data_IF_307355543788
#
_entry.id   IF_307355543788
#
_cell.length_a   1.000
_cell.length_b   1.000
_cell.length_c   1.000
_cell.angle_alpha   90.00
_cell.angle_beta   90.00
_cell.angle_gamma   90.00
#
_symmetry.space_group_name_H-M   'P 1'
#
loop_
_entity.id
_entity.type
_entity.pdbx_description
1 polymer ?
#
# COMPACT_ATOMS: atom_id res chain seq x y z
N UNK A 1 -5.16 9.88 40.53
CA UNK A 1 -6.20 8.61 40.96
C UNK A 1 -7.55 8.95 40.27
N UNK A 2 -8.24 7.89 39.88
CA UNK A 2 -9.38 7.67 39.33
C UNK A 2 -10.56 8.54 40.28
N UNK A 3 -11.71 9.00 39.69
CA UNK A 3 -12.59 9.22 40.61
C UNK A 3 -13.33 8.36 40.96
N UNK A 4 -13.44 7.40 40.48
CA UNK A 4 -13.73 6.09 41.52
C UNK A 4 -13.26 5.11 42.32
N UNK A 5 -12.20 5.56 41.99
CA UNK A 5 -10.68 5.36 43.62
C UNK A 5 -11.46 5.68 44.11
N UNK A 6 -11.45 7.85 44.61
CA UNK A 6 -11.23 8.34 45.62
C UNK A 6 -13.01 8.08 45.97
N UNK A 7 -13.95 7.78 45.58
CA UNK A 7 -15.65 7.27 46.10
C UNK A 7 -15.64 6.41 46.54
N UNK A 8 -15.04 5.24 45.83
CA UNK A 8 -15.20 4.05 46.41
C UNK A 8 -14.82 3.42 47.46
N UNK A 9 -13.25 4.02 48.24
CA UNK A 9 -12.45 3.92 48.88
C UNK A 9 -12.85 3.92 50.35
N UNK A 10 -12.49 3.17 51.32
CA UNK A 10 -12.81 3.37 52.57
C UNK A 10 -11.58 2.95 53.50
N UNK A 11 -11.09 3.93 54.61
CA UNK A 11 -9.58 3.58 55.31
C UNK A 11 -9.96 2.64 56.50
N UNK A 12 -9.12 2.03 56.86
CA UNK A 12 -9.45 0.35 57.65
C UNK A 12 -9.87 0.77 59.00
N UNK A 13 -9.53 1.89 59.29
CA UNK A 13 -9.92 2.26 60.86
C UNK A 13 -11.24 2.96 61.07
N UNK A 14 -11.82 3.19 59.72
CA UNK A 14 -13.64 3.48 59.37
C UNK A 14 -14.61 2.48 60.08
N UNK A 15 -15.83 2.99 60.05
CA UNK A 15 -16.76 2.14 60.59
C UNK A 15 -17.30 1.40 59.90
N UNK A 16 -18.03 -0.28 60.31
CA UNK A 16 -18.96 -0.27 59.20
C UNK A 16 -19.83 0.45 58.39
N UNK A 17 -20.72 1.82 59.54
CA UNK A 17 -21.38 2.25 58.99
C UNK A 17 -21.11 3.18 58.10
N UNK A 18 -19.71 3.78 57.96
CA UNK A 18 -19.04 5.04 57.09
C UNK A 18 -18.62 3.61 56.00
N UNK A 19 -18.59 2.74 55.80
CA UNK A 19 -18.59 1.94 54.87
C UNK A 19 -20.07 1.29 54.13
N UNK A 20 -21.39 1.69 54.70
CA UNK A 20 -22.42 1.59 54.02
C UNK A 20 -22.79 2.93 53.16
N UNK A 21 -22.51 4.10 54.02
CA UNK A 21 -22.60 4.89 53.58
C UNK A 21 -21.62 5.51 52.14
N UNK A 22 -20.55 5.10 52.18
CA UNK A 22 -19.69 4.88 50.65
C UNK A 22 -20.22 4.05 49.62
N UNK A 23 -21.07 3.01 49.97
CA UNK A 23 -21.75 1.96 49.57
C UNK A 23 -23.18 2.63 48.65
N UNK A 24 -23.99 3.67 49.44
CA UNK A 24 -25.04 3.61 49.37
C UNK A 24 -24.67 4.99 48.20
N UNK A 25 -23.62 6.13 48.86
CA UNK A 25 -23.54 6.89 47.79
C UNK A 25 -22.95 6.67 46.65
N UNK A 26 -22.06 5.40 46.11
CA UNK A 26 -21.39 4.50 45.08
C UNK A 26 -22.36 4.21 44.53
N UNK A 27 -22.62 4.19 43.04
CA UNK A 27 -23.13 3.69 41.96
C UNK A 27 -22.57 1.76 41.60
N UNK A 28 -21.87 1.43 42.58
CA UNK A 28 -21.18 -0.18 42.09
C UNK A 28 -21.76 -0.98 43.52
N UNK A 29 -22.18 0.00 44.33
CA UNK A 29 -22.58 -1.24 45.49
C UNK A 29 -21.47 -2.00 45.73
N UNK A 30 -20.36 -1.32 46.15
CA UNK A 30 -19.24 -1.85 46.75
C UNK A 30 -17.73 -1.07 47.39
N UNK A 31 -17.68 -1.21 48.37
CA UNK A 31 -16.34 -0.75 48.90
C UNK A 31 -15.07 -0.91 48.67
N UNK A 32 -14.09 -0.46 48.88
CA UNK A 32 -12.81 -0.61 48.68
C UNK A 32 -11.83 -0.53 50.16
N UNK A 33 -11.49 -1.25 50.75
CA UNK A 33 -10.48 -1.02 52.25
C UNK A 33 -9.19 -0.96 51.87
N UNK A 34 -8.77 -0.19 51.83
CA UNK A 34 -7.41 0.83 51.95
C UNK A 34 -6.86 0.95 53.61
N UNK A 35 -4.81 0.87 53.76
CA UNK A 35 -4.09 1.21 54.34
C UNK A 35 -4.21 2.84 54.21
N UNK A 36 -3.23 3.20 54.89
CA UNK A 36 -3.01 4.52 54.91
C UNK A 36 -1.91 4.86 53.88
N UNK A 37 -1.14 4.06 52.70
CA UNK A 37 -0.75 3.96 51.81
C UNK A 37 -1.38 3.51 50.36
N UNK A 38 -2.90 3.54 50.56
CA UNK A 38 -3.64 3.12 48.97
C UNK A 38 -3.55 1.73 48.98
N UNK A 39 -3.22 0.99 50.07
CA UNK A 39 -2.55 -0.67 49.59
C UNK A 39 -4.42 -1.18 49.90
N UNK A 40 -4.81 -2.09 49.11
CA UNK A 40 -6.43 -2.65 48.86
C UNK A 40 -5.82 -3.82 49.85
N UNK A 41 -6.53 -3.72 51.09
CA UNK A 41 -6.83 -5.01 52.02
C UNK A 41 -8.12 -5.80 52.07
N UNK A 42 -9.32 -5.49 50.98
CA UNK A 42 -10.57 -5.95 51.04
C UNK A 42 -11.11 -5.63 50.10
N UNK A 43 -12.65 -6.12 49.91
CA UNK A 43 -13.51 -5.11 49.53
C UNK A 43 -15.23 -5.27 50.68
N UNK A 44 -15.83 -4.67 50.68
CA UNK A 44 -17.04 -4.63 51.02
C UNK A 44 -17.81 -4.68 50.16
N UNK A 45 -19.45 -5.41 50.45
CA UNK A 45 -20.70 -5.27 49.76
C UNK A 45 -21.86 -5.16 50.86
N UNK A 46 -23.12 -4.88 50.40
CA UNK A 46 -24.32 -5.30 50.87
C UNK A 46 -24.49 -6.47 51.76
N UNK A 47 -23.89 -7.34 50.73
CA UNK A 47 -23.77 -8.63 51.38
C UNK A 47 -22.94 -9.08 52.56
N UNK A 48 -22.18 -8.25 52.42
CA UNK A 48 -21.22 -8.95 53.67
C UNK A 48 -21.15 -7.90 54.67
N UNK A 49 -21.91 -6.38 55.02
CA UNK A 49 -22.10 -6.02 55.75
C UNK A 49 -23.58 -6.59 56.54
N UNK A 50 -24.80 -7.46 55.93
CA UNK A 50 -25.48 -8.06 56.47
C UNK A 50 -25.25 -8.84 56.63
N UNK A 51 -24.49 -10.01 56.55
CA UNK A 51 -23.82 -11.13 56.78
C UNK A 51 -23.15 -10.82 58.47
N UNK A 52 -22.51 -9.86 58.43
CA UNK A 52 -22.04 -9.63 59.65
C UNK A 52 -22.97 -9.03 60.48
N UNK A 53 -23.95 -8.42 60.57
CA UNK A 53 -24.96 -8.19 61.56
C UNK A 53 -26.12 -8.93 61.88
N UNK A 54 -26.02 -10.51 60.92
CA UNK A 54 -27.09 -11.25 61.49
C UNK A 54 -25.81 -12.26 62.52
N UNK A 55 -24.93 -12.11 62.33
CA UNK A 55 -24.27 -12.77 63.47
C UNK A 55 -23.95 -11.95 64.86
N UNK A 56 -24.33 -10.92 64.87
CA UNK A 56 -24.42 -9.94 66.43
C UNK A 56 -23.60 -9.14 66.05
N UNK A 57 -22.68 -9.04 64.87
CA UNK A 57 -21.84 -7.71 65.03
C UNK A 57 -22.43 -6.55 65.09
N UNK A 58 -21.54 -5.20 65.10
CA UNK A 58 -22.18 -3.79 65.58
C UNK A 58 -21.73 -3.09 64.06
N UNK A 59 -22.66 -1.87 63.99
CA UNK A 59 -22.30 -1.05 62.61
C UNK A 59 -20.67 -0.13 63.20
N UNK A 60 -20.93 -0.19 64.51
CA UNK A 60 -19.70 0.78 65.42
C UNK A 60 -18.19 0.18 65.28
N UNK A 61 -18.14 -1.02 65.02
CA UNK A 61 -17.07 -1.81 64.96
C UNK A 61 -16.31 -1.43 63.47
N UNK A 62 -14.95 -1.40 63.29
CA UNK A 62 -13.98 -1.23 62.12
C UNK A 62 -14.30 -2.69 60.74
N UNK A 63 -14.56 -1.42 59.47
CA UNK A 63 -14.63 -2.00 58.37
C UNK A 63 -14.19 -3.15 58.19
N UNK A 64 -12.81 -3.72 58.76
CA UNK A 64 -11.96 -4.97 58.69
C UNK A 64 -12.53 -5.86 59.07
N UNK A 65 -13.41 -6.00 59.71
CA UNK A 65 -14.82 -6.65 60.72
C UNK A 65 -15.68 -7.51 59.73
N UNK A 66 -15.98 -7.03 58.59
CA UNK A 66 -16.45 -7.43 57.58
C UNK A 66 -16.40 -7.38 56.56
N UNK A 67 -14.92 -7.35 56.34
CA UNK A 67 -14.83 -7.10 54.34
C UNK A 67 -14.48 -8.65 54.00
N UNK A 68 -14.36 -8.88 52.60
CA UNK A 68 -13.54 -9.97 52.09
C UNK A 68 -12.72 -9.75 51.33
N UNK A 69 -11.41 -10.22 52.43
CA UNK A 69 -10.06 -10.42 51.43
C UNK A 69 -9.84 -11.02 50.55
N UNK A 70 -10.88 -12.34 50.32
CA UNK A 70 -10.58 -13.32 48.95
C UNK A 70 -11.89 -12.40 47.79
N UNK A 71 -10.87 -11.15 47.09
CA UNK A 71 -11.24 -10.80 46.26
C UNK A 71 -10.09 -11.08 44.97
N UNK A 72 -11.10 -10.67 44.26
CA UNK A 72 -10.44 -10.42 42.31
C UNK A 72 -10.20 -9.13 42.08
N UNK A 73 -8.54 -9.20 41.43
CA UNK A 73 -7.84 -7.55 40.96
C UNK A 73 -7.30 -7.91 39.77
N UNK A 74 -6.94 -6.99 39.28
CA UNK A 74 -5.75 -6.72 37.97
C UNK A 74 -5.11 -5.95 38.10
N UNK A 75 -3.86 -6.00 37.68
CA UNK A 75 -2.98 -4.96 37.53
C UNK A 75 -3.23 -3.76 36.42
N UNK A 76 -2.79 -2.68 36.48
CA UNK A 76 -3.43 -1.86 35.88
C UNK A 76 -2.80 -1.28 34.83
N UNK A 77 -3.69 -1.40 33.90
CA UNK A 77 -3.11 -1.22 32.24
C UNK A 77 -3.30 -2.85 32.08
N UNK A 78 -3.66 -3.87 32.81
CA UNK A 78 -4.42 -5.17 31.91
C UNK A 78 -4.65 -5.10 30.61
N UNK A 79 -4.95 -5.63 29.69
CA UNK A 79 -5.28 -5.57 28.62
C UNK A 79 -7.16 -5.84 28.53
N UNK A 80 -7.98 -4.82 27.74
CA UNK A 80 -9.27 -4.52 27.74
C UNK A 80 -10.21 -6.15 27.62
N UNK A 81 -9.28 -6.88 26.91
CA UNK A 81 -9.99 -8.08 26.87
C UNK A 81 -9.70 -9.15 28.21
N UNK A 82 -9.00 -9.12 28.93
CA UNK A 82 -8.92 -9.78 30.55
C UNK A 82 -9.99 -8.82 31.14
N UNK A 83 -10.29 -7.80 31.11
CA UNK A 83 -11.17 -6.97 32.03
C UNK A 83 -12.79 -7.58 31.43
N UNK A 84 -13.04 -7.66 30.25
CA UNK A 84 -14.34 -7.89 29.61
C UNK A 84 -14.49 -9.43 30.19
N UNK A 85 -13.78 -10.54 29.93
CA UNK A 85 -13.41 -11.78 30.51
C UNK A 85 -14.22 -11.78 31.79
N UNK A 86 -13.73 -11.02 32.55
CA UNK A 86 -13.81 -10.76 34.42
C UNK A 86 -15.73 -10.47 34.06
N UNK A 87 -15.41 -9.23 33.44
CA UNK A 87 -17.51 -8.58 33.79
C UNK A 87 -18.06 -9.83 33.26
N UNK A 88 -17.86 -10.61 31.91
CA UNK A 88 -18.87 -11.60 31.51
C UNK A 88 -18.96 -12.66 33.10
N UNK A 89 -17.99 -12.97 33.16
CA UNK A 89 -18.16 -14.15 34.75
C UNK A 89 -18.64 -12.99 36.18
N UNK A 90 -19.61 -12.04 35.92
CA UNK A 90 -20.42 -11.80 36.44
C UNK A 90 -19.52 -10.67 37.71
N UNK A 91 -18.22 -10.54 37.76
CA UNK A 91 -18.34 -9.13 38.41
C UNK A 91 -18.78 -8.00 37.89
N UNK A 92 -18.85 -6.81 39.34
CA UNK A 92 -19.35 -5.31 39.08
C UNK A 92 -18.40 -4.32 39.02
N UNK A 93 -17.09 -4.89 39.67
CA UNK A 93 -15.92 -4.18 39.64
C UNK A 93 -15.11 -4.58 39.45
N UNK A 94 -14.07 -4.13 39.12
CA UNK A 94 -12.25 -4.68 39.85
C UNK A 94 -11.43 -3.95 39.64
N UNK A 95 -10.56 -4.00 40.90
CA UNK A 95 -9.89 -3.15 41.30
C UNK A 95 -8.54 -2.92 40.80
N UNK A 96 -7.80 -2.23 40.23
CA UNK A 96 -6.40 -2.21 39.37
C UNK A 96 -5.36 -1.72 39.92
N UNK A 97 -4.81 -2.63 40.33
CA UNK A 97 -3.53 -2.41 41.57
C UNK A 97 -1.63 -1.98 40.63
N UNK A 98 -0.94 -1.41 41.36
CA UNK A 98 -0.07 -1.49 40.81
C UNK A 98 0.57 -2.46 41.45
N UNK A 99 2.16 -2.09 41.15
CA UNK A 99 3.16 -3.66 41.32
C UNK A 99 3.52 -3.36 43.07
N UNK A 100 2.97 -2.36 43.64
CA UNK A 100 3.04 -2.36 44.86
C UNK A 100 1.81 -3.05 45.84
N UNK A 101 0.94 -3.01 45.20
CA UNK A 101 -0.29 -3.76 45.58
C UNK A 101 -1.21 -2.41 46.14
N UNK A 102 -1.17 -0.98 45.74
CA UNK A 102 -1.78 -0.19 45.59
C UNK A 102 -3.26 0.19 44.91
N UNK A 103 -4.14 0.72 45.37
CA UNK A 103 -5.81 1.18 44.50
C UNK A 103 -5.18 2.26 43.84
N UNK A 104 -4.99 1.91 42.43
CA UNK A 104 -4.62 3.09 41.48
C UNK A 104 -6.10 3.23 40.53
N UNK A 105 -6.71 2.01 40.00
CA UNK A 105 -7.92 2.18 38.84
C UNK A 105 -9.43 1.28 39.50
N UNK A 106 -10.38 1.73 39.17
CA UNK A 106 -11.12 0.60 39.44
C UNK A 106 -11.86 0.79 37.94
N UNK A 107 -12.12 -0.49 37.30
CA UNK A 107 -12.57 -0.82 36.20
C UNK A 107 -13.86 -1.39 36.71
N UNK A 108 -15.24 -1.09 35.61
CA UNK A 108 -16.34 -1.38 35.51
C UNK A 108 -16.76 -1.54 34.24
N UNK A 109 -18.35 -2.29 34.22
CA UNK A 109 -18.66 -3.11 32.94
C UNK A 109 -19.05 -1.85 31.77
N UNK A 110 -18.94 -0.34 32.19
CA UNK A 110 -19.52 0.85 31.79
C UNK A 110 -18.02 1.49 30.56
N UNK A 111 -16.41 0.57 31.10
CA UNK A 111 -15.77 1.40 30.49
C UNK A 111 -15.69 1.55 29.28
N UNK A 112 -15.30 3.07 29.05
CA UNK A 112 -15.13 3.73 27.73
C UNK A 112 -14.58 3.03 26.44
N UNK A 113 -15.05 3.58 25.47
CA UNK A 113 -14.07 2.98 24.36
C UNK A 113 -12.68 3.98 24.67
N UNK A 114 -11.50 3.03 23.72
CA UNK A 114 -9.70 3.56 23.60
C UNK A 114 -10.43 5.29 23.13
N UNK A 115 -9.37 6.38 23.47
CA UNK A 115 -9.36 7.61 22.92
C UNK A 115 -9.50 7.64 21.38
N UNK A 116 -9.87 8.25 20.53
CA UNK A 116 -9.34 8.45 19.07
C UNK A 116 -7.71 9.38 19.29
N UNK A 117 -7.24 8.30 18.24
CA UNK A 117 -5.82 8.97 17.55
C UNK A 117 -5.45 9.28 16.30
N UNK A 118 -4.45 9.83 16.09
CA UNK A 118 -4.35 10.17 14.84
C UNK A 118 -4.80 8.93 14.02
N UNK A 119 -4.84 9.28 12.49
CA UNK A 119 -5.10 8.20 11.40
C UNK A 119 -4.05 8.57 10.82
N UNK A 120 -3.41 7.39 10.19
CA UNK A 120 -2.59 8.01 8.75
C UNK A 120 -3.16 7.20 7.57
N UNK A 121 -2.74 7.65 6.37
CA UNK A 121 -3.13 6.78 5.42
C UNK A 121 -2.02 6.08 4.86
N UNK A 122 -2.27 5.02 3.94
CA UNK A 122 -1.24 4.32 3.05
C UNK A 122 -1.41 3.64 1.97
N UNK A 123 -0.89 3.62 0.42
CA UNK A 123 -0.80 3.10 0.14
C UNK A 123 0.04 2.73 -0.73
N UNK A 124 -0.28 1.49 -1.70
CA UNK A 124 0.63 0.87 -2.50
C UNK A 124 0.03 0.91 -3.75
N UNK A 125 0.90 1.11 -5.01
CA UNK A 125 0.61 0.94 -6.24
C UNK A 125 1.66 -0.74 -7.30
N UNK A 126 1.63 -1.60 -7.83
CA UNK A 126 2.08 -2.46 -8.78
C UNK A 126 3.05 -1.79 -9.70
N UNK A 127 4.04 -1.75 -10.09
CA UNK A 127 4.52 -1.58 -11.24
C UNK A 127 4.53 -3.14 -12.67
N UNK A 128 4.37 -2.50 -13.51
CA UNK A 128 3.93 -3.65 -14.70
C UNK A 128 5.30 -3.94 -16.14
N UNK A 129 4.81 -5.03 -16.19
CA UNK A 129 5.26 -5.85 -17.32
C UNK A 129 4.23 -5.44 -18.52
N UNK A 130 4.94 -4.73 -19.64
CA UNK A 130 3.98 -4.74 -21.40
C UNK A 130 4.67 -5.99 -22.06
N UNK A 131 3.84 -6.86 -22.80
CA UNK A 131 4.19 -7.90 -23.25
C UNK A 131 4.12 -6.92 -24.60
N UNK A 132 3.31 -6.41 -25.23
CA UNK A 132 2.94 -6.03 -26.53
C UNK A 132 2.02 -4.48 -26.85
N UNK A 133 2.10 -3.97 -28.00
CA UNK A 133 1.64 -2.58 -27.84
C UNK A 133 2.03 -1.51 -27.33
N UNK A 134 3.15 -1.52 -26.55
CA UNK A 134 3.46 -0.05 -26.45
C UNK A 134 4.02 0.84 -26.94
N UNK A 135 3.98 1.80 -27.63
CA UNK A 135 4.30 3.30 -28.24
C UNK A 135 2.71 3.29 -28.98
N UNK A 136 1.99 2.25 -29.32
CA UNK A 136 0.45 2.63 -29.98
C UNK A 136 -0.25 3.50 -28.54
N UNK A 137 0.26 3.36 -27.46
CA UNK A 137 -1.13 4.19 -26.29
C UNK A 137 -0.35 5.79 -26.51
N UNK A 138 0.34 5.66 -27.54
CA UNK A 138 0.38 7.47 -27.38
C UNK A 138 -0.95 8.22 -27.77
N UNK A 139 -1.14 9.17 -27.46
CA UNK A 139 -2.72 10.12 -27.92
C UNK A 139 -2.54 10.19 -29.54
N UNK A 140 -1.50 10.80 -30.15
CA UNK A 140 -1.44 10.61 -31.34
C UNK A 140 -1.84 10.05 -32.69
N UNK A 141 -1.51 8.54 -32.09
CA UNK A 141 -1.87 7.51 -32.75
C UNK A 141 -2.95 7.11 -32.26
N UNK A 142 -4.02 6.69 -31.06
CA UNK A 142 -5.20 6.67 -31.38
C UNK A 142 -6.61 7.31 -31.19
N UNK A 143 -5.86 8.59 -31.24
CA UNK A 143 -6.73 9.51 -32.24
C UNK A 143 -7.30 9.14 -33.46
N UNK A 144 -6.27 8.44 -34.56
CA UNK A 144 -7.25 8.00 -35.67
C UNK A 144 -6.59 6.50 -35.73
N UNK A 145 -6.50 5.84 -34.68
CA UNK A 145 -6.29 4.20 -35.34
C UNK A 145 -6.33 3.71 -33.87
N UNK A 146 -7.30 2.44 -33.71
CA UNK A 146 -7.56 2.41 -31.98
C UNK A 146 -6.00 1.32 -32.03
N UNK A 147 -6.33 1.48 -30.82
CA UNK A 147 -4.64 0.74 -30.14
C UNK A 147 -5.11 -0.10 -29.26
N UNK A 148 -4.46 -1.09 -28.54
CA UNK A 148 -4.68 -2.24 -27.40
C UNK A 148 -3.05 -2.05 -27.32
N UNK A 149 -3.38 -2.52 -25.64
CA UNK A 149 -1.53 -2.82 -25.19
C UNK A 149 -2.48 -4.03 -24.35
N UNK A 150 -1.05 -5.38 -24.21
CA UNK A 150 -1.30 -6.37 -23.53
C UNK A 150 -0.19 -6.28 -22.22
N UNK A 151 -0.94 -6.11 -21.11
CA UNK A 151 -0.04 -5.85 -19.81
C UNK A 151 -0.41 -6.70 -18.95
N UNK A 152 0.94 -7.07 -17.78
CA UNK A 152 0.54 -7.61 -16.33
C UNK A 152 1.00 -6.53 -15.78
N UNK A 153 0.57 -6.49 -14.29
CA UNK A 153 1.34 -6.15 -12.83
C UNK A 153 1.76 -7.64 -12.04
N UNK A 154 3.47 -7.09 -11.29
CA UNK A 154 4.34 -7.69 -10.68
C UNK A 154 4.27 -7.05 -9.31
N UNK A 155 4.42 -8.24 -8.38
CA UNK A 155 4.77 -7.52 -6.57
C UNK A 155 5.74 -6.83 -7.00
N UNK A 156 5.91 -6.23 -7.33
CA UNK A 156 6.71 -4.78 -6.61
C UNK A 156 6.17 -3.50 -6.99
N UNK A 157 6.48 -2.78 -5.41
CA UNK A 157 5.51 -1.99 -5.59
C UNK A 157 6.18 -0.23 -5.52
N UNK A 158 5.34 0.48 -5.69
CA UNK A 158 5.22 2.16 -5.01
C UNK A 158 4.52 2.43 -4.03
N UNK A 159 4.93 2.60 -2.77
CA UNK A 159 4.03 2.59 -1.42
C UNK A 159 4.39 4.44 -0.72
N UNK A 160 2.97 4.87 -0.57
CA UNK A 160 2.91 5.89 -0.26
C UNK A 160 2.20 5.97 1.13
N UNK A 161 3.06 7.16 2.04
CA UNK A 161 2.37 7.30 3.59
C UNK A 161 2.08 8.74 4.04
N UNK A 162 0.52 8.95 3.83
CA UNK A 162 0.28 10.34 4.03
C UNK A 162 0.11 10.45 5.96
N UNK A 163 0.39 11.29 6.33
CA UNK A 163 0.27 11.86 7.58
C UNK A 163 -0.34 13.31 7.78
N UNK A 164 -1.82 13.08 7.82
CA UNK A 164 -1.87 14.45 8.12
C UNK A 164 -1.83 15.46 9.15
N UNK A 165 -1.70 16.68 8.69
CA UNK A 165 -1.55 17.08 10.02
C UNK A 165 -2.41 18.71 10.20
N UNK A 166 -2.33 19.21 11.34
CA UNK A 166 -3.54 20.33 11.70
C UNK A 166 -3.39 21.41 11.50
N UNK A 167 -1.87 21.60 10.81
CA UNK A 167 -1.66 23.11 10.71
C UNK A 167 -1.37 23.11 8.85
N UNK A 168 -1.33 23.88 8.09
CA UNK A 168 -1.51 24.15 6.62
C UNK A 168 0.27 23.28 6.15
N UNK A 169 1.12 23.23 6.49
CA UNK A 169 2.48 22.78 6.49
C UNK A 169 2.35 21.17 5.91
N UNK A 170 3.04 21.99 4.62
CA UNK A 170 3.26 20.22 3.54
C UNK A 170 4.86 19.70 3.52
N UNK A 171 5.20 18.56 4.34
CA UNK A 171 6.57 18.18 3.81
C UNK A 171 6.34 16.37 3.05
N UNK A 172 6.91 16.59 1.79
CA UNK A 172 7.67 15.31 0.95
C UNK A 172 8.46 14.90 0.96
N UNK A 173 8.64 13.22 1.27
CA UNK A 173 9.66 12.79 1.32
C UNK A 173 9.91 11.50 0.63
N UNK A 174 10.58 11.77 -0.54
CA UNK A 174 11.14 10.71 -1.66
C UNK A 174 12.19 10.07 -0.92
N UNK A 175 12.24 8.94 -0.11
CA UNK A 175 13.34 7.94 0.47
C UNK A 175 14.45 7.21 -0.42
N UNK A 176 13.53 6.84 -1.14
CA UNK A 176 14.35 5.91 -2.31
C UNK A 176 15.89 7.28 -2.79
N UNK A 177 14.93 8.28 -3.28
CA UNK A 177 16.23 9.69 -4.18
C UNK A 177 16.87 10.22 -3.05
N UNK A 178 16.19 10.01 -1.35
CA UNK A 178 16.70 10.84 -0.60
C UNK A 178 16.34 12.64 -0.92
N UNK A 179 15.47 12.76 -1.12
CA UNK A 179 15.19 14.21 -1.76
C UNK A 179 14.34 14.50 -0.84
N UNK A 180 14.23 15.58 0.16
CA UNK A 180 13.02 16.33 0.75
C UNK A 180 12.59 17.57 0.18
N UNK A 181 11.49 17.57 0.58
CA UNK A 181 10.74 19.06 -0.30
C UNK A 181 9.54 19.78 1.55
N UNK A 182 10.05 20.51 1.61
CA UNK A 182 8.96 21.74 2.11
C UNK A 182 8.34 22.72 2.03
N UNK A 183 6.83 23.01 2.64
CA UNK A 183 6.52 24.08 1.88
C UNK A 183 5.98 24.46 3.06
N UNK A 184 5.29 25.43 3.61
CA UNK A 184 4.33 26.13 4.24
C UNK A 184 2.90 26.12 3.88
N UNK A 185 2.49 25.79 3.25
CA UNK A 185 1.32 25.85 2.41
C UNK A 185 1.05 25.38 1.31
N UNK A 186 -0.10 25.08 0.61
CA UNK A 186 -0.53 24.81 -1.12
C UNK A 186 -0.10 26.00 -1.31
N UNK A 187 -0.21 26.90 -1.08
CA UNK A 187 -0.02 28.12 -1.76
C UNK A 187 1.13 28.26 -2.54
N UNK A 188 2.35 28.25 -1.24
CA UNK A 188 3.63 28.38 -1.45
C UNK A 188 4.24 27.17 -2.68
N UNK A 189 3.46 25.73 -2.21
CA UNK A 189 4.17 24.99 -3.02
C UNK A 189 3.54 25.29 -4.96
N UNK A 190 1.87 25.71 -4.75
CA UNK A 190 1.83 25.89 -6.00
C UNK A 190 2.94 27.25 -6.67
N UNK A 191 3.27 27.99 -6.03
CA UNK A 191 3.92 28.69 -6.62
C UNK A 191 5.45 28.45 -6.74
N UNK A 192 5.70 27.80 -6.07
CA UNK A 192 7.46 27.21 -6.65
C UNK A 192 7.53 27.21 -7.89
N UNK A 193 8.13 27.56 -8.44
CA UNK A 193 9.16 27.29 -10.06
C UNK A 193 9.30 26.32 -10.32
N UNK A 194 10.42 25.41 -9.68
CA UNK A 194 10.19 24.43 -9.99
C UNK A 194 9.55 23.23 -8.89
N UNK A 195 8.78 22.37 -9.47
CA UNK A 195 8.25 21.17 -8.45
C UNK A 195 8.59 20.15 -8.91
N UNK A 196 8.67 19.06 -8.29
CA UNK A 196 9.15 17.46 -8.41
C UNK A 196 7.91 17.23 -8.92
N UNK A 197 8.16 15.91 -9.41
CA UNK A 197 6.69 14.90 -9.76
C UNK A 197 5.63 15.03 -8.68
N UNK A 198 6.22 14.53 -7.27
CA UNK A 198 5.25 14.67 -6.26
C UNK A 198 4.49 16.07 -6.27
N UNK A 199 4.90 17.22 -5.69
CA UNK A 199 4.74 18.53 -5.75
C UNK A 199 3.58 18.57 -6.92
N UNK A 200 4.38 18.25 -7.82
CA UNK A 200 3.14 18.32 -9.45
C UNK A 200 1.62 17.64 -8.90
N UNK A 201 2.06 16.36 -8.41
CA UNK A 201 0.68 15.32 -8.24
C UNK A 201 0.13 16.37 -6.99
N UNK A 202 1.05 16.54 -5.80
CA UNK A 202 0.09 17.49 -5.28
C UNK A 202 -0.58 18.65 -5.35
N UNK A 203 -0.09 19.41 -5.97
CA UNK A 203 -0.63 20.75 -7.48
C UNK A 203 -1.93 20.21 -7.79
N UNK A 204 -1.98 19.15 -8.48
CA UNK A 204 -3.13 18.89 -9.03
C UNK A 204 -4.26 18.29 -8.13
N UNK A 205 -4.25 17.34 -6.97
CA UNK A 205 -4.94 17.22 -6.01
C UNK A 205 -5.68 18.21 -4.93
N UNK A 206 -5.19 19.15 -4.79
CA UNK A 206 -4.99 20.71 -4.43
C UNK A 206 -5.82 20.06 -2.85
N UNK A 207 -5.00 19.38 -1.70
CA UNK A 207 -5.94 19.22 -0.39
C UNK A 207 -6.25 19.78 -0.01
N UNK A 208 -6.89 20.27 1.12
CA UNK A 208 -7.13 21.11 2.15
C UNK A 208 -6.83 22.01 3.50
N UNK A 209 -5.38 20.02 3.24
CA UNK A 209 -4.83 20.60 5.00
C UNK A 209 -3.14 20.03 4.18
N UNK A 210 -2.51 20.38 5.87
CA UNK A 210 -1.20 19.82 5.75
C UNK A 210 -1.14 18.57 5.65
N UNK A 211 -0.07 18.11 5.52
CA UNK A 211 0.29 16.42 5.67
C UNK A 211 2.17 16.42 5.20
N UNK A 212 2.24 15.36 6.00
CA UNK A 212 3.93 15.09 5.69
C UNK A 212 3.35 13.37 4.78
N UNK A 213 3.85 13.54 3.60
CA UNK A 213 3.93 12.33 2.84
C UNK A 213 5.38 11.52 2.32
N UNK A 214 4.92 10.55 2.59
CA UNK A 214 6.69 9.39 2.46
C UNK A 214 6.28 8.76 1.63
N UNK A 215 7.11 8.56 0.33
CA UNK A 215 7.12 7.91 -0.93
C UNK A 215 8.41 6.91 -0.80
N UNK A 216 8.24 5.41 -0.98
CA UNK A 216 9.66 4.60 -1.48
C UNK A 216 9.17 3.20 -2.46
N UNK A 217 10.46 2.68 -2.57
CA UNK A 217 10.01 1.75 -3.56
C UNK A 217 10.32 0.79 -4.01
N UNK A 218 10.09 -0.90 -4.19
CA UNK A 218 10.87 -2.07 -3.92
C UNK A 218 11.88 -2.10 -5.69
N UNK A 219 11.92 -0.91 -5.98
CA UNK A 219 12.92 -1.05 -7.74
C UNK A 219 13.35 0.08 -7.58
N UNK A 220 14.42 -0.25 -8.51
CA UNK A 220 15.46 1.24 -8.59
C UNK A 220 14.50 2.01 -10.03
N UNK A 221 14.92 3.00 -9.93
CA UNK A 221 14.88 4.32 -10.86
C UNK A 221 15.37 4.05 -12.41
N UNK A 222 14.32 3.97 -13.23
CA UNK A 222 14.97 3.86 -14.71
C UNK A 222 14.52 2.33 -15.32
N UNK A 223 13.98 1.54 -14.88
CA UNK A 223 13.83 0.04 -14.92
C UNK A 223 12.92 -0.34 -15.90
N UNK A 224 12.22 0.57 -16.68
CA UNK A 224 11.64 0.51 -17.55
C UNK A 224 10.24 -0.30 -17.08
N UNK A 225 10.11 -0.60 -16.02
CA UNK A 225 8.31 -1.48 -15.17
C UNK A 225 7.04 -0.08 -15.27
N UNK A 226 7.61 1.27 -15.20
CA UNK A 226 6.61 2.06 -14.88
C UNK A 226 6.84 2.74 -13.64
N UNK A 227 7.52 2.46 -13.37
CA UNK A 227 7.82 2.69 -12.00
C UNK A 227 7.33 4.31 -11.33
N UNK A 228 7.14 5.10 -12.57
CA UNK A 228 7.43 6.53 -12.17
C UNK A 228 5.43 6.69 -12.20
N UNK A 229 4.89 6.03 -12.67
CA UNK A 229 3.77 5.84 -12.78
C UNK A 229 3.03 5.15 -11.36
N UNK A 230 3.95 4.01 -11.08
CA UNK A 230 3.71 3.64 -10.28
C UNK A 230 3.65 4.20 -8.58
N UNK A 231 4.52 5.41 -8.45
CA UNK A 231 4.77 5.93 -7.61
C UNK A 231 3.78 7.09 -7.69
N UNK A 232 3.29 7.69 -8.85
CA UNK A 232 2.20 8.62 -8.86
C UNK A 232 0.35 8.05 -8.55
N UNK A 233 0.75 7.15 -9.37
CA UNK A 233 -0.76 6.00 -8.66
C UNK A 233 -1.08 6.03 -7.47
N UNK A 234 -0.05 5.44 -6.62
CA UNK A 234 -0.01 5.55 -5.30
C UNK A 234 0.23 6.30 -4.54
N UNK A 235 0.49 7.74 -4.99
CA UNK A 235 0.76 8.90 -4.19
C UNK A 235 -0.99 9.43 -4.02
N UNK A 236 -1.88 9.60 -5.60
CA UNK A 236 -2.94 9.80 -6.03
C UNK A 236 -4.10 8.65 -4.78
N UNK A 237 -3.66 7.97 -5.09
CA UNK A 237 -4.72 6.86 -4.06
C UNK A 237 -4.36 6.94 -2.26
N UNK A 238 -3.44 7.54 -2.00
CA UNK A 238 -3.05 8.10 -0.45
C UNK A 238 -4.26 8.88 0.03
N UNK A 239 -4.04 9.88 -0.87
CA UNK A 239 -4.77 10.71 -1.08
C UNK A 239 -6.17 10.66 -0.85
N UNK A 240 -6.72 9.93 -1.99
CA UNK A 240 -7.93 9.07 -2.28
C UNK A 240 -8.55 8.98 -1.10
N UNK A 241 -7.78 8.02 -0.19
CA UNK A 241 -8.26 7.04 0.93
C UNK A 241 -8.85 7.83 1.83
N UNK A 242 -8.06 9.43 2.15
CA UNK A 242 -8.45 10.24 3.06
C UNK A 242 -10.02 10.92 2.48
N UNK A 243 -10.32 10.97 1.77
CA UNK A 243 -11.47 11.66 0.60
C UNK A 243 -12.94 10.79 1.20
N UNK A 244 -13.66 11.84 1.22
CA UNK A 244 -14.78 11.61 1.30
C UNK A 244 -15.93 10.98 0.04
N UNK A 245 -15.80 11.76 -0.92
CA UNK A 245 -16.01 11.59 -2.42
C UNK A 245 -14.59 11.03 -2.98
N UNK A 246 -14.31 9.45 -2.78
CA UNK A 246 -13.21 8.87 -3.70
C UNK A 246 -13.82 8.90 -4.78
N UNK A 247 -12.31 8.67 -5.65
CA UNK A 247 -12.38 8.61 -7.17
C UNK A 247 -12.40 7.51 -7.89
N UNK A 248 -12.95 6.81 -8.92
CA UNK A 248 -12.97 5.45 -9.04
C UNK A 248 -11.56 5.28 -9.26
N UNK A 249 -10.99 3.87 -9.93
CA UNK A 249 -9.54 3.17 -10.54
C UNK A 249 -10.00 4.06 -12.42
N UNK A 250 -10.64 4.04 -12.96
CA UNK A 250 -10.39 5.33 -13.65
C UNK A 250 -9.91 6.72 -13.31
N UNK A 251 -10.68 7.58 -12.96
CA UNK A 251 -10.15 8.70 -12.56
C UNK A 251 -8.85 8.76 -11.55
N UNK A 252 -8.37 7.82 -10.96
CA UNK A 252 -6.97 7.99 -10.34
C UNK A 252 -5.89 7.76 -11.85
N UNK A 253 -5.94 6.81 -12.69
CA UNK A 253 -5.39 6.78 -14.06
C UNK A 253 -5.49 8.13 -14.35
N UNK A 254 -6.28 8.71 -14.62
CA UNK A 254 -6.15 9.99 -15.34
C UNK A 254 -5.87 11.12 -14.76
N UNK A 255 -5.81 11.41 -13.97
CA UNK A 255 -5.16 12.03 -12.71
C UNK A 255 -3.76 12.00 -12.65
N UNK A 256 -3.43 10.19 -12.81
CA UNK A 256 -1.91 10.24 -12.70
C UNK A 256 -1.41 10.62 -14.21
N UNK A 257 -2.02 10.45 -15.27
CA UNK A 257 -1.60 11.03 -16.74
C UNK A 257 -1.45 12.08 -16.51
N UNK A 258 -2.32 12.99 -16.12
CA UNK A 258 -2.57 14.88 -16.10
C UNK A 258 -1.46 15.29 -15.61
N UNK A 259 -1.29 14.22 -13.84
CA UNK A 259 -0.03 15.31 -13.54
C UNK A 259 1.56 15.10 -13.93
N UNK A 260 1.14 13.20 -14.22
CA UNK A 260 3.33 12.90 -14.91
C UNK A 260 2.79 13.63 -16.68
N UNK A 261 2.18 13.83 -17.37
CA UNK A 261 2.26 14.09 -19.12
C UNK A 261 1.87 15.43 -18.99
N UNK A 262 0.80 15.74 -18.22
CA UNK A 262 0.82 17.45 -18.81
C UNK A 262 0.93 18.45 -17.92
N UNK A 263 1.01 18.11 -16.89
CA UNK A 263 1.90 19.48 -15.19
C UNK A 263 3.29 19.46 -15.19
N UNK A 264 3.77 17.84 -15.13
CA UNK A 264 5.13 18.26 -15.01
C UNK A 264 5.91 17.84 -16.25
N UNK A 265 5.51 16.89 -17.51
CA UNK A 265 5.75 17.42 -18.78
C UNK A 265 6.33 16.65 -18.92
N UNK A 266 6.66 15.13 -18.78
CA UNK A 266 7.22 14.20 -19.28
C UNK A 266 6.80 13.32 -20.53
N UNK A 267 7.04 13.51 -21.60
CA UNK A 267 6.55 12.30 -22.61
C UNK A 267 6.51 11.07 -22.65
N UNK A 268 4.97 10.57 -23.13
CA UNK A 268 4.67 9.06 -22.44
C UNK A 268 3.54 8.88 -22.54
N UNK A 269 3.34 7.41 -22.96
CA UNK A 269 1.89 7.07 -23.40
C UNK A 269 0.99 6.31 -22.19
N UNK A 270 -0.13 5.94 -21.98
CA UNK A 270 -1.24 5.95 -21.32
C UNK A 270 -1.20 4.69 -20.39
N UNK A 271 -0.48 3.32 -20.80
CA UNK A 271 -0.83 1.85 -20.28
C UNK A 271 -0.13 1.98 -19.05
N UNK A 272 1.04 2.99 -18.81
CA UNK A 272 1.49 2.26 -17.08
C UNK A 272 0.70 3.04 -15.97
N UNK A 273 0.22 3.73 -16.28
CA UNK A 273 -0.87 5.01 -15.19
C UNK A 273 -2.27 3.88 -15.14
N UNK A 274 -3.03 3.07 -16.06
CA UNK A 274 -3.90 2.12 -16.07
C UNK A 274 -3.60 0.77 -15.62
N UNK A 275 -2.31 0.12 -16.32
CA UNK A 275 -2.10 -0.95 -15.50
C UNK A 275 -1.33 -1.31 -13.97
N UNK A 276 -1.13 0.07 -13.83
CA UNK A 276 -0.85 0.32 -11.92
C UNK A 276 -2.02 0.89 -11.28
N UNK A 277 -3.30 1.17 -12.07
CA UNK A 277 -4.22 1.74 -10.96
C UNK A 277 -5.08 0.28 -10.72
N UNK A 278 -5.72 -0.65 -11.91
CA UNK A 278 -5.93 -1.86 -12.01
C UNK A 278 -5.54 -2.92 -11.89
N UNK A 279 -4.57 -3.16 -11.99
CA UNK A 279 -3.72 -4.42 -11.87
C UNK A 279 -4.15 -5.82 -12.15
N UNK A 280 -3.63 -6.82 -12.46
CA UNK A 280 -3.61 -8.07 -13.02
C UNK A 280 -3.10 -8.02 -14.65
N UNK A 281 -3.59 -8.68 -15.26
CA UNK A 281 -3.06 -8.85 -16.88
C UNK A 281 -4.78 -8.39 -17.02
N UNK A 282 -3.85 -7.14 -18.23
CA UNK A 282 -4.60 -6.40 -18.64
C UNK A 282 -5.24 -5.94 -20.53
N UNK A 283 -5.88 -6.72 -21.26
CA UNK A 283 -5.88 -5.95 -22.63
C UNK A 283 -6.28 -4.25 -22.27
N UNK A 284 -5.90 -3.51 -22.73
CA UNK A 284 -5.95 -1.99 -22.26
C UNK A 284 -6.20 -1.55 -24.19
N UNK A 285 -7.48 -0.88 -24.35
CA UNK A 285 -7.90 -0.54 -25.87
C UNK A 285 -7.79 1.09 -25.26
N UNK A 286 -7.19 1.72 -26.23
CA UNK A 286 -7.30 3.04 -26.68
C UNK A 286 -8.11 3.79 -27.55
N UNK A 287 -8.82 4.87 -27.52
CA UNK A 287 -9.66 5.17 -28.99
C UNK A 287 -9.87 6.50 -28.79
N UNK A 288 -10.06 7.23 -29.74
CA UNK A 288 -9.59 8.37 -29.79
C UNK A 288 -10.99 9.49 -28.62
N UNK A 289 -12.44 8.47 -28.41
CA UNK A 289 -13.56 9.18 -27.43
C UNK A 289 -13.19 8.28 -25.79
N UNK A 290 -12.65 7.09 -25.58
CA UNK A 290 -12.40 6.61 -24.70
C UNK A 290 -11.07 5.54 -24.43
N UNK A 291 -11.16 5.28 -23.28
CA UNK A 291 -10.16 4.27 -23.23
C UNK A 291 -10.73 2.91 -22.38
N UNK A 292 -10.79 1.62 -22.52
CA UNK A 292 -11.29 0.82 -21.97
C UNK A 292 -10.40 -0.29 -21.33
N UNK A 293 -10.38 -0.74 -20.71
CA UNK A 293 -9.27 -1.80 -19.80
C UNK A 293 -10.35 -3.26 -19.75
N UNK A 294 -9.41 -4.05 -19.90
CA UNK A 294 -10.50 -5.63 -20.29
C UNK A 294 -9.68 -6.23 -19.28
N UNK A 295 -9.98 -7.03 -17.52
CA UNK A 295 -9.03 -7.30 -17.17
C UNK A 295 -9.14 -9.22 -17.51
N UNK A 296 -7.89 -10.06 -17.41
CA UNK A 296 -8.11 -11.03 -18.09
C UNK A 296 -7.55 -12.20 -16.83
N UNK A 297 -8.55 -12.86 -16.35
CA UNK A 297 -8.73 -13.40 -15.62
C UNK A 297 -8.19 -14.82 -16.40
N UNK A 298 -6.71 -15.60 -16.03
CA UNK A 298 -6.14 -16.44 -16.01
C UNK A 298 -6.61 -17.47 -15.27
N UNK A 299 -6.54 -19.26 -15.52
CA UNK A 299 -6.23 -19.87 -14.62
C UNK A 299 -4.93 -19.89 -14.41
N UNK A 300 -4.98 -20.83 -13.05
CA UNK A 300 -3.62 -20.85 -12.20
C UNK A 300 -2.63 -21.38 -12.60
N UNK A 301 -3.04 -22.73 -13.56
CA UNK A 301 -2.12 -23.69 -14.27
C UNK A 301 -1.53 -22.71 -15.29
N UNK A 302 -2.43 -22.06 -16.02
CA UNK A 302 -1.76 -21.09 -17.28
C UNK A 302 -0.32 -19.58 -16.14
N UNK A 303 -1.15 -19.04 -15.50
CA UNK A 303 -0.63 -17.67 -14.90
C UNK A 303 0.90 -18.91 -14.07
N UNK A 304 0.76 -19.81 -13.60
CA UNK A 304 2.00 -20.51 -12.68
C UNK A 304 3.38 -20.91 -13.70
N UNK A 305 2.52 -21.48 -14.97
CA UNK A 305 3.21 -21.51 -16.02
C UNK A 305 4.40 -20.81 -16.62
N UNK A 306 3.44 -19.81 -16.63
CA UNK A 306 4.02 -18.67 -17.60
C UNK A 306 4.82 -17.86 -16.87
N UNK A 307 4.76 -17.99 -15.06
CA UNK A 307 6.20 -17.23 -14.24
C UNK A 307 7.11 -17.99 -14.10
N UNK A 308 6.93 -19.20 -14.71
CA UNK A 308 7.48 -20.46 -14.22
C UNK A 308 8.71 -20.24 -15.63
N UNK A 309 8.25 -20.00 -16.62
CA UNK A 309 8.78 -19.35 -18.19
C UNK A 309 9.58 -18.20 -18.46
N UNK A 310 9.26 -17.26 -17.55
CA UNK A 310 9.47 -15.94 -17.80
C UNK A 310 11.03 -15.45 -16.93
N UNK A 311 12.00 -15.40 -17.37
CA UNK A 311 12.80 -14.46 -16.93
C UNK A 311 13.13 -12.73 -17.03
N UNK A 312 13.02 -12.44 -15.66
CA UNK A 312 13.22 -10.50 -15.42
C UNK A 312 15.06 -10.73 -15.59
N UNK A 313 15.62 -9.92 -16.81
CA UNK A 313 16.62 -9.50 -16.80
C UNK A 313 16.90 -8.27 -16.74
N UNK A 314 17.62 -7.42 -15.77
CA UNK A 314 18.43 -6.14 -15.96
C UNK A 314 19.55 -6.45 -16.20
N UNK A 315 19.59 -5.19 -17.50
CA UNK A 315 20.63 -5.11 -18.12
C UNK A 315 21.91 -4.10 -17.49
N UNK A 316 21.29 -3.70 -16.33
CA UNK A 316 22.08 -3.26 -15.42
C UNK A 316 22.71 -1.50 -16.67
N UNK A 317 21.93 -1.59 -17.60
CA UNK A 317 21.88 0.03 -18.27
C UNK A 317 20.88 0.41 -18.05
N UNK A 318 21.20 1.88 -17.42
CA UNK A 318 20.14 2.78 -16.53
C UNK A 318 19.69 3.65 -18.65
N UNK A 319 18.44 3.77 -18.69
CA UNK A 319 18.32 5.05 -19.45
C UNK A 319 17.25 5.95 -19.07
N UNK A 320 17.17 7.21 -19.70
CA UNK A 320 16.15 7.89 -19.60
C UNK A 320 15.01 7.73 -20.44
N UNK A 321 14.19 7.35 -20.09
CA UNK A 321 12.42 6.69 -20.82
C UNK A 321 12.07 8.24 -21.10
N UNK A 322 12.16 9.46 -20.64
CA UNK A 322 11.35 10.70 -21.25
C UNK A 322 12.10 11.17 -22.23
N UNK A 323 13.57 10.94 -22.39
CA UNK A 323 13.93 11.48 -23.35
C UNK A 323 13.98 10.17 -24.90
N UNK A 324 13.76 9.27 -24.37
CA UNK A 324 13.32 7.94 -25.30
C UNK A 324 11.48 8.30 -25.88
N UNK A 325 11.21 8.67 -25.28
CA UNK A 325 9.81 8.98 -25.79
C UNK A 325 9.59 10.37 -26.63
N UNK A 326 10.37 11.14 -26.28
CA UNK A 326 10.46 12.79 -27.20
C UNK A 326 11.00 12.04 -28.15
N UNK A 327 12.00 11.45 -28.38
CA UNK A 327 12.87 10.88 -29.90
C UNK A 327 11.67 9.93 -31.03
N UNK A 328 11.16 9.36 -30.10
CA UNK A 328 10.00 8.53 -30.67
C UNK A 328 9.04 9.01 -31.23
N UNK A 329 8.30 10.33 -30.40
CA UNK A 329 7.59 11.11 -30.50
C UNK A 329 8.06 11.83 -32.19
N UNK A 330 8.79 12.61 -32.20
CA UNK A 330 9.43 13.20 -33.31
C UNK A 330 9.71 12.08 -34.55
N UNK A 331 9.83 11.14 -34.17
CA UNK A 331 10.47 9.86 -35.12
C UNK A 331 8.71 9.91 -36.11
N UNK A 332 8.29 9.38 -35.06
CA UNK A 332 6.42 8.94 -35.35
C UNK A 332 5.84 9.94 -36.03
N UNK A 333 5.93 11.20 -35.83
CA UNK A 333 5.17 12.23 -36.33
C UNK A 333 5.64 12.56 -37.42
N UNK A 334 6.67 12.23 -38.02
CA UNK A 334 7.47 12.28 -39.38
C UNK A 334 7.41 10.96 -40.48
N UNK A 335 7.08 10.29 -40.21
CA UNK A 335 6.90 9.41 -40.99
C UNK A 335 5.44 8.41 -41.23
N UNK A 336 5.24 7.93 -41.93
CA UNK A 336 3.85 7.49 -42.64
C UNK A 336 3.93 6.09 -42.63
N UNK A 337 5.39 5.07 -42.37
CA UNK A 337 6.27 3.90 -42.12
C UNK A 337 5.57 3.48 -41.04
N UNK A 338 5.71 4.36 -39.79
CA UNK A 338 5.41 4.24 -38.59
C UNK A 338 4.16 3.91 -38.22
N UNK A 339 3.57 4.29 -38.59
CA UNK A 339 1.69 4.13 -38.39
C UNK A 339 1.30 2.75 -38.78
N UNK A 340 2.38 2.15 -39.83
CA UNK A 340 1.91 0.68 -40.88
C UNK A 340 2.60 -0.36 -39.25
N UNK A 341 3.66 -0.06 -38.43
CA UNK A 341 4.30 -0.75 -37.32
C UNK A 341 3.70 -1.17 -36.20
N UNK A 342 2.91 0.60 -36.11
CA UNK A 342 2.45 0.11 -34.64
C UNK A 342 0.98 -0.51 -34.99
N UNK A 343 0.35 -0.55 -36.08
CA UNK A 343 -0.71 -1.02 -36.27
C UNK A 343 -0.28 -1.98 -36.67
N UNK A 344 0.72 -2.76 -36.92
CA UNK A 344 1.03 -4.48 -36.89
C UNK A 344 1.53 -4.78 -35.73
N UNK A 345 1.70 -4.03 -35.00
CA UNK A 345 2.24 -4.14 -33.30
C UNK A 345 1.14 -4.08 -32.33
N UNK A 346 -0.52 -3.57 -32.74
CA UNK A 346 -1.43 -3.66 -32.10
C UNK A 346 -2.14 -5.18 -32.91
N UNK A 347 -2.02 -5.50 -33.93
CA UNK A 347 -2.39 -7.07 -34.77
C UNK A 347 -1.79 -7.91 -33.74
N UNK A 348 -0.54 -7.82 -33.48
CA UNK A 348 0.74 -8.84 -32.89
C UNK A 348 -0.59 -8.81 -31.33
N UNK A 349 -0.33 -7.64 -30.59
CA UNK A 349 -1.12 -7.44 -29.21
C UNK A 349 -2.34 -8.50 -29.22
N UNK A 350 -3.14 -8.17 -29.80
CA UNK A 350 -4.58 -8.78 -29.99
C UNK A 350 -4.21 -10.64 -30.59
N UNK A 351 -3.44 -11.02 -31.13
CA UNK A 351 -2.58 -12.41 -31.12
C UNK A 351 -2.62 -13.26 -29.90
N UNK A 352 -1.41 -12.41 -29.39
CA UNK A 352 -0.78 -12.75 -27.96
C UNK A 352 -2.00 -13.18 -26.95
N UNK A 353 -2.40 -11.50 -26.84
CA UNK A 353 -3.87 -11.64 -26.48
C UNK A 353 -4.88 -13.59 -25.97
N UNK A 354 -4.79 -13.78 -27.45
CA UNK A 354 -5.54 -15.45 -27.94
C UNK A 354 -4.67 -16.03 -27.12
N UNK A 355 -3.47 -16.14 -27.52
CA UNK A 355 -2.79 -17.49 -26.88
C UNK A 355 -2.44 -17.40 -25.58
N UNK A 356 -2.23 -16.05 -25.13
CA UNK A 356 -2.44 -15.93 -23.44
C UNK A 356 -3.76 -16.79 -23.07
N UNK A 357 -4.77 -16.60 -23.29
CA UNK A 357 -6.32 -16.58 -22.44
C UNK A 357 -6.17 -18.39 -22.61
N UNK A 358 -5.54 -18.75 -23.92
CA UNK A 358 -5.77 -20.28 -24.32
C UNK A 358 -4.59 -21.40 -23.92
N UNK A 359 -3.56 -20.59 -22.74
CA UNK A 359 -2.75 -21.43 -22.79
C UNK A 359 -1.59 -21.99 -23.64
N UNK A 360 -1.47 -21.22 -24.76
CA UNK A 360 -0.70 -21.61 -25.86
C UNK A 360 0.53 -20.75 -25.79
N UNK A 361 1.16 -21.45 -24.38
CA UNK A 361 2.14 -20.41 -23.90
C UNK A 361 3.62 -20.03 -24.57
N UNK A 362 4.14 -21.19 -25.42
CA UNK A 362 4.96 -21.66 -26.54
C UNK A 362 4.63 -20.68 -27.51
N UNK A 363 3.77 -20.63 -28.13
CA UNK A 363 3.06 -19.47 -29.62
C UNK A 363 3.25 -17.77 -28.93
N UNK A 364 3.05 -17.42 -27.30
CA UNK A 364 2.76 -16.19 -27.13
C UNK A 364 4.47 -15.84 -26.40
N UNK A 365 5.49 -17.18 -26.08
CA UNK A 365 6.79 -16.71 -25.76
C UNK A 365 7.34 -16.13 -26.96
N UNK A 366 6.73 -16.83 -28.66
CA UNK A 366 7.37 -16.48 -29.74
C UNK A 366 6.81 -14.98 -30.64
N UNK A 367 6.27 -14.76 -30.59
CA UNK A 367 5.22 -13.31 -29.94
C UNK A 367 5.93 -12.37 -29.35
N UNK A 368 6.93 -12.97 -28.52
CA UNK A 368 7.23 -11.66 -27.60
C UNK A 368 8.72 -11.65 -28.40
N UNK A 369 9.51 -12.33 -29.31
CA UNK A 369 10.25 -12.44 -30.21
C UNK A 369 10.27 -11.28 -31.38
N UNK A 370 8.54 -11.34 -31.81
CA UNK A 370 8.49 -10.56 -32.97
C UNK A 370 7.82 -9.18 -33.04
N UNK A 371 7.62 -8.91 -31.23
CA UNK A 371 7.18 -7.80 -30.58
C UNK A 371 8.40 -7.26 -30.70
N UNK A 372 9.66 -7.46 -30.30
CA UNK A 372 10.87 -7.15 -30.29
C UNK A 372 11.49 -6.51 -31.76
N UNK A 373 11.16 -7.26 -32.44
CA UNK A 373 12.09 -6.93 -34.05
C UNK A 373 10.44 -6.07 -34.05
N UNK A 374 9.30 -5.87 -34.22
CA UNK A 374 9.08 -4.41 -34.24
C UNK A 374 9.30 -3.77 -33.79
N UNK A 375 9.22 -3.42 -32.52
CA UNK A 375 9.87 -2.54 -31.36
C UNK A 375 11.21 -1.99 -31.93
N UNK A 376 12.14 -2.58 -32.57
CA UNK A 376 13.74 -1.88 -32.48
C UNK A 376 13.02 -1.17 -33.69
N UNK A 377 11.88 -1.96 -34.55
CA UNK A 377 11.92 -0.60 -35.92
C UNK A 377 11.49 0.32 -35.42
N UNK A 378 10.78 0.67 -34.32
CA UNK A 378 10.57 2.18 -33.98
C UNK A 378 11.27 3.25 -34.15
N UNK A 379 12.54 2.88 -33.57
CA UNK A 379 13.42 3.92 -33.48
C UNK A 379 15.03 3.30 -33.48
N UNK A 380 15.86 3.91 -33.61
CA UNK A 380 17.09 3.25 -33.65
C UNK A 380 18.05 3.05 -32.19
N UNK A 381 17.39 4.48 -31.06
CA UNK A 381 17.53 4.62 -30.18
C UNK A 381 17.24 3.46 -29.19
N UNK A 382 16.23 2.70 -29.34
CA UNK A 382 15.84 1.03 -28.88
C UNK A 382 16.51 0.41 -28.09
N UNK A 383 17.32 0.02 -29.27
CA UNK A 383 18.70 -1.04 -28.91
C UNK A 383 19.61 -0.74 -29.75
N UNK A 384 21.15 -1.15 -28.77
CA UNK A 384 22.42 -0.99 -29.13
C UNK A 384 22.78 -2.42 -29.56
N UNK A 385 24.32 -2.29 -29.62
CA UNK A 385 25.02 -3.61 -29.50
C UNK A 385 25.08 -4.35 -28.99
N UNK A 386 25.34 -3.70 -27.39
CA UNK A 386 25.01 -4.70 -26.17
C UNK A 386 23.96 -5.47 -26.00
N UNK A 387 22.99 -4.55 -26.05
CA UNK A 387 21.52 -5.00 -26.07
C UNK A 387 21.08 -6.25 -26.93
N UNK A 388 21.68 -5.87 -28.47
CA UNK A 388 21.31 -6.90 -29.34
C UNK A 388 22.54 -8.29 -28.58
N UNK A 389 23.70 -8.22 -28.42
CA UNK A 389 24.35 -9.41 -27.82
C UNK A 389 23.68 -10.25 -26.45
N UNK A 390 22.94 -9.40 -25.94
CA UNK A 390 22.39 -9.64 -24.52
C UNK A 390 21.01 -10.85 -25.45
N UNK A 391 20.43 -9.94 -26.04
CA UNK A 391 19.54 -10.60 -26.46
C UNK A 391 19.49 -12.17 -27.73
N UNK A 392 20.94 -11.52 -28.30
CA UNK A 392 21.15 -13.41 -29.08
C UNK A 392 21.80 -13.88 -28.00
N UNK A 393 22.58 -14.06 -26.99
CA UNK A 393 23.06 -15.06 -26.08
C UNK A 393 22.27 -15.70 -25.13
N UNK A 394 20.74 -14.93 -25.23
CA UNK A 394 20.06 -15.44 -24.54
C UNK A 394 18.67 -16.95 -25.62
N UNK A 395 18.83 -15.99 -26.61
CA UNK A 395 18.60 -16.91 -27.30
C UNK A 395 19.14 -18.49 -28.12
N UNK A 396 20.40 -18.17 -28.12
CA UNK A 396 21.51 -18.83 -28.80
C UNK A 396 21.80 -20.01 -26.81
N UNK A 397 21.03 -19.53 -25.98
CA UNK A 397 21.35 -20.62 -24.66
C UNK A 397 20.02 -20.99 -24.80
N UNK A 398 18.76 -20.90 -25.16
CA UNK A 398 17.77 -21.50 -25.46
C UNK A 398 16.68 -20.95 -25.11
N UNK A 399 16.38 -19.38 -25.06
CA UNK A 399 14.77 -18.63 -24.85
C UNK A 399 14.26 -18.50 -26.24
N UNK A 400 13.31 -19.01 -26.11
CA UNK A 400 12.02 -19.12 -27.49
C UNK A 400 11.43 -17.34 -27.97
N UNK A 401 11.61 -16.30 -27.15
CA UNK A 401 11.87 -15.02 -27.73
C UNK A 401 12.05 -14.09 -26.01
N UNK A 402 11.83 -12.84 -26.56
CA UNK A 402 11.71 -11.49 -25.72
C UNK A 402 11.88 -10.45 -25.88
N UNK A 403 11.77 -9.28 -25.12
CA UNK A 403 11.75 -8.26 -25.52
C UNK A 403 12.36 -7.50 -24.47
N UNK A 404 12.58 -6.04 -24.83
CA UNK A 404 12.66 -5.29 -23.95
C UNK A 404 11.37 -4.14 -23.33
N UNK A 405 11.17 -4.05 -22.03
CA UNK A 405 10.56 -3.72 -21.23
C UNK A 405 10.71 -2.19 -21.54
N UNK A 406 9.62 -1.51 -20.99
CA UNK A 406 9.73 0.35 -21.09
C UNK A 406 9.64 0.80 -22.40
N UNK A 407 10.85 2.08 -23.07
CA UNK A 407 10.80 2.93 -23.83
C UNK A 407 12.01 2.33 -24.95
N UNK A 408 12.73 1.95 -24.24
CA UNK A 408 13.86 1.20 -25.01
C UNK A 408 15.68 1.51 -24.36
N UNK A 409 16.67 1.41 -24.64
CA UNK A 409 17.92 2.13 -24.22
C UNK A 409 17.97 1.22 -23.33
N UNK A 410 17.69 0.58 -22.42
CA UNK A 410 18.11 0.04 -21.37
C UNK A 410 16.99 -0.64 -20.28
N UNK A 411 17.60 -0.75 -18.77
CA UNK A 411 16.37 -1.22 -18.02
C UNK A 411 16.33 -2.77 -17.93
N UNK A 412 15.16 -3.50 -18.25
CA UNK A 412 14.85 -4.92 -18.12
C UNK A 412 14.65 -5.65 -19.59
N UNK A 413 15.24 -6.87 -19.62
CA UNK A 413 14.94 -7.68 -20.67
C UNK A 413 13.78 -8.97 -19.99
N UNK A 414 12.70 -9.35 -20.47
CA UNK A 414 11.88 -10.42 -20.15
C UNK A 414 12.26 -11.28 -21.20
N UNK A 415 12.27 -12.58 -21.23
CA UNK A 415 12.77 -13.38 -21.92
C UNK A 415 11.85 -14.37 -21.62
N UNK A 416 11.16 -15.62 -22.42
CA UNK A 416 10.32 -16.46 -22.76
C UNK A 416 11.26 -17.92 -22.33
N UNK A 417 11.16 -18.20 -21.55
CA UNK A 417 12.23 -19.83 -21.64
C UNK A 417 11.57 -20.92 -20.98
N UNK A 418 11.70 -21.76 -21.77
CA UNK A 418 11.30 -23.32 -21.42
C UNK A 418 12.29 -23.59 -19.93
N UNK A 419 11.56 -24.08 -18.95
CA UNK A 419 11.88 -24.96 -17.59
C UNK A 419 13.68 -25.34 -17.81
N UNK A 420 13.76 -26.61 -18.82
CA UNK A 420 14.82 -26.86 -19.00
C UNK A 420 15.90 -26.24 -19.52
N UNK A 421 15.79 -25.25 -19.66
CA UNK A 421 16.44 -24.33 -20.47
C UNK A 421 17.21 -22.86 -19.72
N UNK A 422 16.48 -22.91 -18.79
CA UNK A 422 16.21 -21.80 -17.74
C UNK A 422 17.54 -21.50 -17.12
N UNK A 423 18.24 -22.51 -16.59
CA UNK A 423 19.66 -21.65 -16.56
C UNK A 423 20.67 -21.78 -17.07
N UNK A 424 20.50 -22.40 -17.95
CA UNK A 424 21.59 -22.26 -19.50
C UNK A 424 21.09 -20.53 -19.68
N UNK A 425 20.09 -19.85 -19.46
CA UNK A 425 19.60 -18.29 -20.67
C UNK A 425 20.21 -17.65 -18.92
N UNK A 426 20.45 -18.15 -17.81
CA UNK A 426 20.76 -16.96 -16.60
C UNK A 426 21.99 -17.01 -16.93
N UNK A 427 22.81 -18.26 -17.15
CA UNK A 427 24.18 -18.82 -17.16
C UNK A 427 24.50 -17.52 -18.29
N UNK A 428 24.06 -17.65 -19.43
CA UNK A 428 24.68 -16.60 -20.88
C UNK A 428 24.58 -15.32 -20.93
N UNK A 429 23.53 -14.65 -19.88
CA UNK A 429 22.68 -13.15 -19.92
C UNK A 429 23.81 -12.78 -18.61
N UNK A 430 24.27 -14.05 -17.73
CA UNK A 430 24.91 -13.44 -16.40
C UNK A 430 26.08 -12.92 -17.03
N UNK A 431 27.25 -14.30 -17.45
CA UNK A 431 28.10 -13.35 -18.04
C UNK A 431 28.12 -12.50 -18.88
N UNK A 432 27.66 -11.68 -19.42
CA UNK A 432 27.53 -10.48 -20.07
C UNK A 432 26.67 -9.37 -18.48
N UNK A 433 27.10 -9.44 -17.60
CA UNK A 433 27.35 -8.72 -16.78
C UNK A 433 25.46 -8.66 -16.44
N UNK A 434 24.68 -8.89 -17.22
CA UNK A 434 23.33 -8.88 -16.45
C UNK A 434 22.76 -9.98 -15.50
N UNK A 435 21.90 -9.45 -14.47
CA UNK A 435 20.94 -9.97 -12.84
C UNK A 435 19.55 -10.25 -13.41
N UNK A 436 19.38 -11.33 -13.09
CA UNK A 436 18.08 -12.07 -13.32
C UNK A 436 17.30 -11.86 -11.55
N UNK A 437 16.02 -11.32 -11.98
CA UNK A 437 15.42 -11.06 -10.90
C UNK A 437 14.15 -11.91 -10.66
N UNK A 438 13.85 -12.22 -9.72
CA UNK A 438 12.66 -13.60 -9.43
C UNK A 438 11.13 -12.30 -9.41
N UNK A 439 10.18 -12.49 -9.46
CA UNK A 439 9.01 -11.91 -9.68
C UNK A 439 7.57 -12.77 -9.64
N UNK A 440 6.78 -12.31 -9.27
CA UNK A 440 5.39 -12.88 -8.88
C UNK A 440 4.37 -11.79 -9.94
N UNK A 441 3.54 -12.54 -10.57
CA UNK A 441 2.30 -11.55 -10.66
C UNK A 441 1.40 -10.85 -9.87
N UNK A 442 1.15 -9.94 -10.22
CA UNK A 442 0.17 -9.19 -9.37
C UNK A 442 -1.23 -9.06 -9.88
N UNK A 443 -2.57 -9.41 -9.14
CA UNK A 443 -3.67 -9.70 -9.41
C UNK A 443 -4.72 -8.29 -8.98
N UNK A 444 -4.04 -7.51 -7.59
CA UNK A 444 -4.59 -6.47 -7.49
C UNK A 444 -4.11 -5.03 -7.93
N UNK A 445 -4.50 -3.86 -8.45
CA UNK A 445 -4.14 -2.70 -8.72
C UNK A 445 -3.57 -2.07 -7.34
N UNK A 446 -3.89 -0.73 -8.01
CA UNK A 446 -3.53 -0.04 -6.61
C UNK A 446 -4.77 -0.49 -5.28
N UNK A 447 -3.88 -0.17 -4.14
CA UNK A 447 -4.59 -0.70 -2.69
C UNK A 447 -4.26 0.39 -1.95
N UNK A 448 -5.17 0.92 -1.05
CA UNK A 448 -5.07 2.34 0.01
C UNK A 448 -5.92 1.50 0.92
N UNK A 449 -5.40 1.93 2.38
CA UNK A 449 -6.01 2.16 3.77
C UNK A 449 -5.95 2.51 4.62
N UNK A 450 -6.13 2.87 5.64
CA UNK A 450 -5.95 3.75 7.15
C UNK A 450 -5.61 2.44 7.98
N UNK A 451 -4.74 3.56 8.96
CA UNK A 451 -4.36 2.69 10.03
C UNK A 451 -4.32 3.62 11.15
N UNK A 452 -4.47 3.37 12.25
CA UNK A 452 -4.09 4.32 13.42
C UNK A 452 -2.50 4.95 13.60
N UNK A 453 -2.41 6.22 14.04
CA UNK A 453 -0.89 5.88 14.74
C UNK A 453 -0.97 5.71 16.24
N UNK A 454 -0.19 4.16 16.22
CA UNK A 454 0.33 3.51 17.83
C UNK A 454 0.76 4.14 18.95
#
# INVERSE_FOLDING_TARGET
MSLLVQTLSIREQQSILDAVECIEAGALQIAFVVDEHMRLLGVVTNGDVRRHLLQGGKTDEAVTACMNEEFRSVQAGVPREDLLKAFDLGYIALPGLDEQGRLVEVYTRQMAASAEVPVLARARAPVRMSFCGGGADLTYFFIDHSAAVLSCTVGLYAHATLIPRDDGGISIFAEDLKREEHYSSLAELLAAPEKSLLATIVAVIKPKYGFDLYLRSDFPVGSGLGGSSAATTATIAVFNELRQDRWNTYEIAELAFQAERLCFGIAGGWQDQYASAFGGFNLIEFENQRNLVHPIRLEDAIRNELESCLVLCDTGISHDSGRLHELQREEIEAELSQTELLSASVTLCRRMHHFLIRGELKAFGTCLDEAWQLKKRFSSAISDGRLDDIYAAALAAGACGGKLLGAGGGGFFLFYVQPQHRQRVINAVGALGCQTQNFRFESSGVTSWRTKIQ
#
